data_IF_013713039992
#
_entry.id   IF_013713039992
#
_cell.length_a   1.000
_cell.length_b   1.000
_cell.length_c   1.000
_cell.angle_alpha   90.00
_cell.angle_beta   90.00
_cell.angle_gamma   90.00
#
_symmetry.space_group_name_H-M   'P 1'
#
loop_
_entity.id
_entity.type
_entity.pdbx_description
1 polymer ?
#
# COMPACT_ATOMS: atom_id res chain seq x y z
N UNK A 1 21.23 -12.84 2.35
CA UNK A 1 19.80 -12.66 1.38
C UNK A 1 20.42 -11.73 0.60
N UNK A 2 20.08 -11.74 -0.81
CA UNK A 2 20.56 -10.99 -1.74
C UNK A 2 19.45 -9.72 -1.67
N UNK A 3 20.30 -8.25 -1.81
CA UNK A 3 19.74 -6.79 -1.38
C UNK A 3 18.40 -6.57 -2.25
N UNK A 4 17.41 -7.19 -3.68
CA UNK A 4 17.04 -7.16 -4.22
C UNK A 4 15.94 -8.10 -3.32
N UNK A 5 15.82 -9.14 -3.29
CA UNK A 5 14.96 -9.62 -1.88
C UNK A 5 15.06 -8.81 -0.73
N UNK A 6 15.79 -7.99 0.23
CA UNK A 6 15.43 -7.49 0.32
C UNK A 6 14.41 -6.23 0.84
N UNK A 7 14.74 -5.40 -0.50
CA UNK A 7 13.98 -4.89 -0.94
C UNK A 7 12.61 -5.01 -1.23
N UNK A 8 12.04 -6.16 -2.19
CA UNK A 8 11.14 -6.68 -2.56
C UNK A 8 10.03 -6.77 -1.27
N UNK A 9 11.20 -7.75 -0.21
CA UNK A 9 10.23 -8.21 0.91
C UNK A 9 9.18 -7.05 2.17
N UNK A 10 10.32 -5.36 1.47
CA UNK A 10 9.81 -4.45 2.15
C UNK A 10 8.46 -3.78 1.36
N UNK A 11 8.58 -3.87 -0.12
CA UNK A 11 7.44 -2.69 -0.30
C UNK A 11 6.01 -4.09 -0.52
N UNK A 12 6.43 -5.61 -0.33
CA UNK A 12 5.58 -6.10 0.27
C UNK A 12 4.80 -6.40 1.52
N UNK A 13 5.70 -5.98 2.48
CA UNK A 13 5.16 -5.70 3.91
C UNK A 13 4.29 -4.09 3.78
N UNK A 14 5.45 -3.41 3.21
CA UNK A 14 4.19 -1.82 2.89
C UNK A 14 2.81 -1.97 2.36
N UNK A 15 2.74 -3.22 1.27
CA UNK A 15 1.51 -3.76 1.15
C UNK A 15 0.63 -3.77 2.19
N UNK A 16 0.72 -5.11 2.69
CA UNK A 16 0.10 -5.58 3.56
C UNK A 16 -0.33 -4.91 4.63
N UNK A 17 0.71 -3.77 5.27
CA UNK A 17 0.33 -3.21 6.34
C UNK A 17 -0.78 -2.28 5.58
N UNK A 18 -0.85 -1.39 4.39
CA UNK A 18 -1.85 -0.47 4.27
C UNK A 18 -2.98 -1.12 3.56
N UNK A 19 -3.15 -2.45 3.58
CA UNK A 19 -3.92 -3.13 3.20
C UNK A 19 -4.67 -3.16 4.44
N UNK A 20 -4.13 -3.94 5.45
CA UNK A 20 -4.55 -4.21 7.05
C UNK A 20 -5.56 -2.89 7.17
N UNK A 21 -4.85 -1.74 6.90
CA UNK A 21 -5.46 -0.56 7.63
C UNK A 21 -6.46 -0.16 7.04
N UNK A 22 -6.00 -0.20 5.82
CA UNK A 22 -7.52 0.23 4.87
C UNK A 22 -9.00 -0.60 4.91
N UNK A 23 -8.74 -2.13 5.67
CA UNK A 23 -9.86 -2.47 6.41
C UNK A 23 -10.57 -2.58 7.74
N UNK A 24 -9.41 -2.26 8.03
CA UNK A 24 -9.82 -1.33 9.63
C UNK A 24 -10.86 -0.35 9.86
N UNK A 25 -10.45 0.64 8.88
CA UNK A 25 -11.04 1.82 8.37
C UNK A 25 -12.44 1.47 7.95
N UNK A 26 -12.39 0.33 7.25
CA UNK A 26 -14.00 0.38 6.30
C UNK A 26 -14.49 -0.26 7.46
N UNK A 27 -14.33 -1.27 8.38
CA UNK A 27 -15.17 -1.57 9.38
C UNK A 27 -15.28 -0.99 10.16
N UNK A 28 -14.71 0.21 10.59
CA UNK A 28 -14.76 1.11 11.50
C UNK A 28 -15.84 2.25 10.79
N UNK A 29 -16.01 2.38 9.54
CA UNK A 29 -16.79 3.18 8.54
C UNK A 29 -18.12 2.19 8.71
N UNK A 30 -18.30 1.11 8.50
CA UNK A 30 -19.41 0.43 8.36
C UNK A 30 -20.17 0.01 10.20
N UNK A 31 -19.39 0.27 11.41
CA UNK A 31 -19.68 -0.10 12.51
C UNK A 31 -20.77 1.52 12.74
N UNK A 32 -19.74 2.55 12.22
CA UNK A 32 -20.41 4.01 12.08
C UNK A 32 -21.85 4.42 11.51
N UNK A 33 -22.08 2.95 11.01
CA UNK A 33 -23.75 3.04 10.33
C UNK A 33 -23.45 3.98 8.25
N UNK A 34 -22.12 4.01 8.16
CA UNK A 34 -21.89 3.84 6.70
C UNK A 34 -22.34 2.37 5.78
N UNK A 35 -23.26 2.55 4.95
CA UNK A 35 -23.26 1.76 3.64
C UNK A 35 -22.06 1.28 2.94
N UNK A 36 -21.46 0.34 2.71
CA UNK A 36 -20.22 0.62 2.48
C UNK A 36 -20.19 -0.65 1.72
N UNK A 37 -19.95 -0.44 0.18
CA UNK A 37 -19.40 -1.72 -0.42
C UNK A 37 -18.26 -2.30 -0.41
N UNK A 38 -17.94 -3.53 0.35
CA UNK A 38 -16.76 -3.94 0.02
C UNK A 38 -16.35 -4.49 -0.85
N UNK A 39 -16.35 -3.92 -2.27
CA UNK A 39 -15.76 -4.49 -3.37
C UNK A 39 -14.57 -4.57 -3.65
N UNK A 40 -13.67 -5.62 -4.43
CA UNK A 40 -12.05 -5.76 -4.51
C UNK A 40 -11.52 -4.14 -5.09
N UNK A 41 -12.25 -3.52 -5.62
CA UNK A 41 -11.76 -2.20 -6.42
C UNK A 41 -11.45 -0.76 -5.21
N UNK A 42 -12.64 -1.37 -3.80
CA UNK A 42 -12.57 -0.69 -2.53
C UNK A 42 -11.65 -1.01 -1.68
N UNK A 43 -11.42 -1.90 -1.51
CA UNK A 43 -10.54 -2.64 -0.50
C UNK A 43 -8.62 -2.71 -0.98
N UNK A 44 -8.98 -3.22 -1.98
CA UNK A 44 -7.51 -3.55 -2.48
C UNK A 44 -6.63 -2.63 -4.20
N UNK A 45 -7.49 -1.89 -4.15
CA UNK A 45 -7.00 -1.01 -5.22
C UNK A 45 -6.01 -0.01 -4.37
N UNK A 46 -7.21 0.57 -3.40
CA UNK A 46 -5.95 2.28 -3.19
C UNK A 46 -4.68 1.32 -2.54
N UNK A 47 -4.38 0.22 -1.75
CA UNK A 47 -2.95 0.18 -1.05
C UNK A 47 -2.37 -0.18 -2.10
N UNK A 48 -2.92 -0.79 -3.52
CA UNK A 48 -2.38 -1.29 -4.53
C UNK A 48 -1.65 0.24 -4.97
N UNK A 49 -2.29 0.96 -5.32
CA UNK A 49 -1.84 2.21 -5.94
C UNK A 49 -0.83 2.85 -5.42
N UNK A 50 -1.03 3.04 -3.88
CA UNK A 50 -0.25 3.80 -3.14
C UNK A 50 1.49 2.94 -2.92
N UNK A 51 1.41 1.67 -3.04
CA UNK A 51 2.63 0.94 -2.57
C UNK A 51 3.47 1.27 -4.25
N UNK A 52 2.54 1.35 -5.36
CA UNK A 52 3.23 1.45 -6.97
C UNK A 52 3.89 3.31 -7.15
N UNK A 53 2.83 3.89 -6.31
CA UNK A 53 3.54 5.31 -6.25
C UNK A 53 4.25 5.46 -5.55
N UNK A 54 4.68 5.04 -4.29
CA UNK A 54 5.75 5.14 -3.38
C UNK A 54 7.29 4.18 -3.77
N UNK A 55 6.48 3.18 -4.86
CA UNK A 55 7.89 2.27 -5.05
C UNK A 55 8.72 3.65 -6.12
N UNK A 56 7.77 4.18 -7.16
CA UNK A 56 8.22 4.85 -8.25
C UNK A 56 8.57 6.33 -7.52
N UNK A 57 8.13 6.53 -6.93
CA UNK A 57 8.96 7.95 -5.88
C UNK A 57 10.18 7.48 -5.44
N UNK A 58 10.63 6.40 -4.48
CA UNK A 58 11.95 6.03 -4.00
C UNK A 58 12.80 5.40 -5.00
N UNK A 59 12.28 5.00 -6.16
CA UNK A 59 13.68 4.83 -7.20
C UNK A 59 13.84 6.00 -7.96
N UNK A 60 12.88 7.48 -8.35
CA UNK A 60 13.02 8.65 -8.55
C UNK A 60 14.19 9.13 -7.05
N UNK A 61 13.79 9.17 -6.20
CA UNK A 61 14.63 10.05 -5.50
C UNK A 61 15.94 9.60 -5.30
N UNK A 62 16.35 7.54 -5.57
CA UNK A 62 17.51 7.85 -5.44
C UNK A 62 18.21 7.88 -7.11
N UNK A 63 17.55 8.13 -7.42
CA UNK A 63 18.47 8.87 -9.15
C UNK A 63 19.12 9.84 -9.01
N UNK A 64 18.05 10.99 -7.91
CA UNK A 64 18.52 12.56 -7.86
C UNK A 64 19.16 12.72 -6.82
N UNK A 65 19.59 11.85 -6.01
CA UNK A 65 20.97 11.93 -4.96
C UNK A 65 22.48 11.23 -5.74
N UNK A 66 21.91 10.90 -6.54
CA UNK A 66 23.27 10.47 -7.40
C UNK A 66 23.93 11.13 -8.31
N UNK A 67 23.49 12.51 -8.90
CA UNK A 67 23.73 13.37 -10.22
C UNK A 67 24.00 14.62 -9.20
#
# INVERSE_FOLDING_TARGET
MNKIVKNGMKVVLLFFALFLINILVFKILALLGFDLSLTEMSYLFPPLLATLVLALQFNKKKNSEKS
#
